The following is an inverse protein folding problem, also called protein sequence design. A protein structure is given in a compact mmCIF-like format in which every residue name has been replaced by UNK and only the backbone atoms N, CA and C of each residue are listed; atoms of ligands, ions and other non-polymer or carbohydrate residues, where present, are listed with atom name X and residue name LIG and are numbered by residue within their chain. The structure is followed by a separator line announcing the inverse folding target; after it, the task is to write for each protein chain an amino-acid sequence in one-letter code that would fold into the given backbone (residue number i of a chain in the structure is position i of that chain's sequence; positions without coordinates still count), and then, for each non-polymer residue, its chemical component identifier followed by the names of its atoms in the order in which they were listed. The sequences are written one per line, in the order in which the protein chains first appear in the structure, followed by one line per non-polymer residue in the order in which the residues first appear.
data_IF_504297090071
#
_entry.id   IF_504297090071
#
_cell.length_a   1.000
_cell.length_b   1.000
_cell.length_c   1.000
_cell.angle_alpha   90.00
_cell.angle_beta   90.00
_cell.angle_gamma   90.00
#
_symmetry.space_group_name_H-M   'P 1'
#
loop_
_entity.id
_entity.type
_entity.pdbx_description
1 polymer ?
#
# COMPACT_ATOMS: atom_id res chain seq x y z
N UNK A 1 -13.54 4.93 35.70
CA UNK A 1 -12.09 4.85 35.27
C UNK A 1 -12.10 3.87 34.34
N UNK A 2 -12.64 4.00 33.21
CA UNK A 2 -12.50 2.89 32.28
C UNK A 2 -11.26 2.45 31.69
N UNK A 3 -10.61 1.28 31.92
CA UNK A 3 -9.25 1.08 31.36
C UNK A 3 -9.87 0.45 29.71
N UNK A 4 -8.69 1.62 29.16
CA UNK A 4 -8.59 1.79 27.66
C UNK A 4 -7.65 0.18 27.49
N UNK A 5 -8.44 -0.78 27.02
CA UNK A 5 -7.97 -2.21 26.56
C UNK A 5 -6.45 -1.86 25.41
N UNK A 6 -5.42 -1.89 25.31
CA UNK A 6 -4.39 -1.91 24.32
C UNK A 6 -4.65 -2.71 23.00
N UNK A 7 -5.26 -3.84 23.06
CA UNK A 7 -5.85 -4.17 22.21
C UNK A 7 -6.68 -3.84 21.15
N UNK A 8 -7.60 -2.48 21.52
CA UNK A 8 -8.97 -2.31 20.76
C UNK A 8 -8.35 -0.97 20.11
N UNK A 9 -7.58 0.04 20.74
CA UNK A 9 -7.00 0.86 19.57
C UNK A 9 -6.00 -0.05 18.94
N UNK A 10 -5.32 -0.65 19.14
CA UNK A 10 -4.83 -1.21 17.61
C UNK A 10 -5.26 -1.82 17.02
N UNK A 11 -6.69 -2.30 16.97
CA UNK A 11 -7.69 -2.80 16.40
C UNK A 11 -8.08 -2.32 15.27
N UNK A 12 -8.71 -0.97 15.98
CA UNK A 12 -9.07 0.56 15.38
C UNK A 12 -8.12 0.81 14.38
N UNK A 13 -6.94 1.24 14.77
CA UNK A 13 -5.90 1.96 13.72
C UNK A 13 -5.55 1.23 12.82
N UNK A 14 -5.59 -0.30 12.94
CA UNK A 14 -5.55 -1.25 11.87
C UNK A 14 -6.69 -1.19 10.48
N UNK A 15 -7.95 -1.70 11.06
CA UNK A 15 -9.40 -1.10 10.84
C UNK A 15 -9.31 0.18 9.38
N UNK A 16 -8.78 1.85 10.39
CA UNK A 16 -8.73 2.75 9.76
C UNK A 16 -7.44 2.11 8.22
N UNK A 17 -6.53 2.06 8.45
CA UNK A 17 -5.77 1.45 7.68
C UNK A 17 -6.21 0.81 6.72
N UNK A 18 -7.08 -0.11 6.73
CA UNK A 18 -7.69 -1.00 5.91
C UNK A 18 -8.73 -0.27 5.28
N UNK A 19 -9.68 1.01 5.77
CA UNK A 19 -10.00 1.20 4.79
C UNK A 19 -9.52 2.10 3.93
N UNK A 20 -8.92 3.25 4.00
CA UNK A 20 -7.64 4.05 3.51
C UNK A 20 -7.64 3.35 2.24
N UNK A 21 -6.73 2.26 2.61
CA UNK A 21 -6.05 1.64 1.44
C UNK A 21 -7.12 0.88 0.74
N UNK A 22 -8.54 0.43 0.68
CA UNK A 22 -9.78 0.12 -0.08
C UNK A 22 -10.18 1.17 -0.69
N UNK A 23 -10.29 2.86 0.04
CA UNK A 23 -11.00 3.84 -0.64
C UNK A 23 -9.47 4.20 -1.46
N UNK A 24 -8.77 4.42 -1.85
CA UNK A 24 -7.30 4.90 -2.26
C UNK A 24 -7.35 3.81 -3.51
N UNK A 25 -7.33 2.83 -3.39
CA UNK A 25 -7.01 1.73 -4.49
C UNK A 25 -8.38 1.71 -5.20
N UNK A 26 -9.02 1.78 -4.60
CA UNK A 26 -10.78 1.98 -5.78
C UNK A 26 -10.68 3.38 -6.33
N UNK A 27 -10.38 4.49 -5.95
CA UNK A 27 -10.19 5.52 -6.83
C UNK A 27 -9.00 5.35 -7.67
N UNK A 28 -7.70 4.47 -7.68
CA UNK A 28 -7.38 4.44 -8.42
C UNK A 28 -7.80 3.59 -9.62
N UNK A 29 -8.03 2.56 -9.21
CA UNK A 29 -9.36 1.49 -10.37
C UNK A 29 -10.02 2.18 -10.66
N UNK A 30 -10.60 2.76 -10.48
CA UNK A 30 -11.33 4.00 -11.03
C UNK A 30 -10.67 5.20 -12.12
N UNK A 31 -9.72 5.60 -12.00
CA UNK A 31 -8.92 6.22 -13.01
C UNK A 31 -8.14 5.40 -14.34
N UNK A 32 -7.83 3.80 -13.70
CA UNK A 32 -7.48 2.83 -14.38
C UNK A 32 -8.37 2.76 -15.88
N UNK A 33 -9.41 2.02 -14.94
CA UNK A 33 -10.78 1.95 -15.66
C UNK A 33 -11.05 3.02 -16.48
N UNK A 34 -11.03 4.29 -16.54
CA UNK A 34 -11.29 5.21 -17.54
C UNK A 34 -10.32 5.11 -18.17
N UNK A 35 -8.89 5.13 -18.29
CA UNK A 35 -7.88 5.20 -19.24
C UNK A 35 -7.95 4.13 -19.74
N UNK A 36 -8.24 2.88 -19.57
CA UNK A 36 -8.10 1.54 -20.26
C UNK A 36 -9.05 1.31 -21.02
N UNK A 37 -10.78 2.03 -20.36
CA UNK A 37 -12.31 1.70 -21.25
C UNK A 37 -11.55 2.70 -22.49
N UNK A 38 -11.33 3.80 -22.53
CA UNK A 38 -11.63 4.70 -23.51
C UNK A 38 -9.99 4.14 -24.24
N UNK A 39 -9.13 3.70 -23.97
CA UNK A 39 -8.20 3.02 -25.00
C UNK A 39 -8.39 2.01 -25.56
N UNK A 40 -9.45 1.01 -25.14
CA UNK A 40 -9.91 0.08 -25.41
C UNK A 40 -11.36 0.43 -26.53
N UNK A 41 -12.11 1.44 -26.22
CA UNK A 41 -13.17 2.43 -27.03
C UNK A 41 -12.44 2.27 -28.75
N UNK A 42 -11.36 3.33 -28.16
CA UNK A 42 -10.21 4.07 -29.87
C UNK A 42 -9.65 2.69 -29.98
N UNK A 43 -9.18 1.65 -29.54
CA UNK A 43 -8.82 0.90 -30.81
C UNK A 43 -9.50 0.14 -31.05
N UNK A 44 -10.63 -0.37 -31.05
CA UNK A 44 -11.56 -0.99 -31.06
C UNK A 44 -12.41 0.10 -32.33
N UNK A 45 -12.57 1.45 -32.29
CA UNK A 45 -12.70 1.71 -33.41
C UNK A 45 -11.71 1.64 -34.45
N UNK A 46 -10.55 3.02 -34.18
CA UNK A 46 -9.49 2.64 -35.72
C UNK A 46 -9.12 1.78 -35.82
N UNK A 47 -9.24 0.92 -34.90
CA UNK A 47 -8.06 -0.61 -35.45
C UNK A 47 -8.47 -1.66 -35.95
N UNK A 48 -9.09 -2.31 -36.86
CA UNK A 48 -9.43 -3.42 -37.77
C UNK A 48 -8.64 -4.62 -37.23
N UNK A 49 -7.63 -4.54 -37.35
CA UNK A 49 -6.24 -5.88 -36.67
C UNK A 49 -7.26 -6.07 -34.70
N UNK A 50 -7.32 -5.30 -34.38
CA UNK A 50 -7.91 -5.48 -33.00
C UNK A 50 -8.88 -6.07 -32.81
N UNK A 51 -10.13 -5.05 -33.37
CA UNK A 51 -10.62 -5.41 -33.83
C UNK A 51 -11.18 -7.06 -34.06
N UNK A 52 -10.35 -7.78 -34.87
CA UNK A 52 -10.57 -8.78 -35.44
C UNK A 52 -9.59 -10.22 -34.66
N UNK A 53 -8.33 -9.68 -34.06
CA UNK A 53 -7.53 -10.62 -33.02
C UNK A 53 -8.26 -10.67 -31.33
N UNK A 54 -8.70 -9.79 -30.84
CA UNK A 54 -9.74 -9.84 -29.65
C UNK A 54 -11.21 -9.96 -29.54
N UNK A 55 -11.71 -10.87 -29.16
CA UNK A 55 -13.14 -11.38 -29.18
C UNK A 55 -13.24 -10.54 -27.69
N UNK A 56 -14.86 -10.84 -27.07
CA UNK A 56 -15.08 -9.64 -26.41
C UNK A 56 -14.25 -10.10 -24.77
N UNK A 57 -13.81 -11.25 -24.23
CA UNK A 57 -13.34 -11.83 -23.48
C UNK A 57 -12.09 -11.01 -23.47
N UNK A 58 -10.89 -11.19 -24.59
CA UNK A 58 -9.55 -10.16 -24.95
C UNK A 58 -9.86 -8.85 -23.90
N UNK A 59 -10.95 -8.35 -24.91
CA UNK A 59 -11.35 -6.93 -24.76
C UNK A 59 -11.63 -6.76 -23.41
N UNK A 60 -12.69 -7.77 -22.78
CA UNK A 60 -12.60 -7.24 -21.10
C UNK A 60 -10.79 -7.36 -20.59
N UNK A 61 -10.45 -8.20 -20.68
CA UNK A 61 -9.21 -8.94 -20.04
C UNK A 61 -7.91 -7.20 -20.08
N UNK A 62 -7.99 -6.91 -21.09
CA UNK A 62 -7.60 -5.54 -21.08
C UNK A 62 -7.90 -4.62 -20.39
N UNK A 63 -9.51 -4.52 -19.94
CA UNK A 63 -9.48 -3.46 -19.19
C UNK A 63 -9.89 -4.12 -17.79
N UNK A 64 -10.05 -5.06 -17.02
CA UNK A 64 -10.25 -5.88 -15.95
C UNK A 64 -8.53 -6.15 -15.12
N UNK A 65 -7.60 -6.02 -15.73
CA UNK A 65 -6.43 -6.14 -16.16
C UNK A 65 -5.72 -4.90 -15.29
N UNK A 66 -5.67 -4.09 -15.40
CA UNK A 66 -5.07 -2.55 -15.25
C UNK A 66 -6.02 -1.70 -14.00
N UNK A 67 -7.45 -2.29 -14.14
CA UNK A 67 -8.32 -1.96 -13.12
C UNK A 67 -7.61 -2.48 -11.70
N UNK A 68 -7.56 -3.90 -11.83
CA UNK A 68 -7.27 -4.69 -10.61
C UNK A 68 -5.64 -4.49 -10.20
N UNK A 69 -4.34 -4.03 -11.55
CA UNK A 69 -3.09 -4.03 -10.97
C UNK A 69 -3.02 -2.48 -10.34
N UNK A 70 -3.76 -1.92 -10.73
CA UNK A 70 -3.70 -0.61 -10.05
C UNK A 70 -4.60 -0.41 -8.93
N UNK A 71 -5.38 -0.90 -8.72
CA UNK A 71 -6.37 -1.18 -7.34
C UNK A 71 -5.05 -1.93 -6.12
N UNK A 72 -4.44 -3.35 -6.83
CA UNK A 72 -3.88 -3.76 -5.16
C UNK A 72 -2.52 -2.75 -5.51
N UNK A 73 -1.88 -2.45 -6.20
CA UNK A 73 -0.73 -1.66 -6.07
C UNK A 73 -0.81 -0.78 -4.93
N UNK A 74 -1.73 -0.21 -5.45
CA UNK A 74 -2.35 1.27 -4.47
C UNK A 74 -2.51 1.17 -3.07
N UNK A 75 -3.05 -0.24 -2.73
CA UNK A 75 -3.71 -0.59 -1.24
C UNK A 75 -2.50 -1.21 -0.91
N UNK A 76 -1.47 -1.91 -1.54
CA UNK A 76 -0.26 -2.02 -0.92
C UNK A 76 0.56 -1.02 -0.45
N UNK A 77 0.55 0.36 -1.32
CA UNK A 77 1.31 1.63 -0.90
C UNK A 77 0.52 1.87 0.57
N UNK A 78 -0.92 1.97 0.49
CA UNK A 78 -1.32 2.96 1.46
C UNK A 78 -0.94 1.74 2.64
N UNK A 79 -1.00 0.45 2.97
CA UNK A 79 -1.26 -0.61 3.74
C UNK A 79 0.23 -0.35 4.31
N UNK A 80 1.26 -0.31 3.50
CA UNK A 80 3.00 0.09 3.42
C UNK A 80 3.10 1.40 4.14
N UNK A 81 2.35 2.64 3.79
CA UNK A 81 2.63 3.47 4.81
C UNK A 81 2.00 3.24 6.44
N UNK A 82 1.11 3.09 6.10
CA UNK A 82 0.34 2.92 7.27
C UNK A 82 1.12 1.77 8.15
N UNK A 83 1.60 0.57 8.06
CA UNK A 83 2.75 0.08 8.92
C UNK A 83 4.09 0.77 8.63
N UNK A 84 4.45 1.77 8.04
CA UNK A 84 5.68 2.50 8.18
C UNK A 84 5.07 3.82 9.39
N UNK A 85 4.04 4.23 9.30
CA UNK A 85 4.18 5.02 10.26
C UNK A 85 3.55 4.35 11.88
N UNK A 86 3.56 3.18 11.71
CA UNK A 86 3.24 2.71 12.95
C UNK A 86 4.38 2.06 13.37
N UNK A 87 5.52 1.84 12.62
CA UNK A 87 6.93 1.28 13.08
C UNK A 87 7.90 2.80 13.56
N UNK A 88 7.20 3.72 13.25
CA UNK A 88 8.06 5.07 13.87
C UNK A 88 7.45 5.66 14.78
N UNK A 89 6.41 5.15 14.93
CA UNK A 89 5.61 5.50 16.04
C UNK A 89 5.96 4.53 17.49
N UNK A 90 6.46 3.33 17.47
CA UNK A 90 7.05 2.15 18.30
C UNK A 90 8.37 2.84 18.39
N UNK A 91 8.98 3.47 17.93
CA UNK A 91 10.89 4.24 17.89
C UNK A 91 10.76 4.78 19.07
N UNK A 92 10.14 5.51 20.13
CA UNK A 92 10.67 6.15 20.87
C UNK A 92 10.95 5.34 22.37
N UNK A 93 12.01 4.88 22.75
CA UNK A 93 12.59 4.05 23.46
C UNK A 93 13.71 2.99 23.37
N UNK A 94 13.93 2.53 22.41
CA UNK A 94 14.65 1.32 21.79
C UNK A 94 16.11 1.45 22.22
N UNK A 95 16.30 2.78 21.52
CA UNK A 95 17.98 3.50 21.40
C UNK A 95 18.10 3.44 22.91
N UNK A 96 17.93 3.31 23.83
CA UNK A 96 18.00 3.45 25.65
C UNK A 96 18.38 2.05 26.15
N UNK A 97 17.87 0.92 25.57
CA UNK A 97 18.06 -0.11 25.73
C UNK A 97 19.18 -0.78 25.71
N UNK A 98 19.92 -0.19 24.35
CA UNK A 98 21.13 -0.60 23.77
C UNK A 98 22.21 -0.03 23.95
N UNK A 99 22.40 1.33 24.78
CA UNK A 99 22.81 2.01 25.50
C UNK A 99 23.35 1.33 26.96
N UNK A 100 22.40 0.78 27.36
CA UNK A 100 23.09 0.54 28.78
C UNK A 100 23.94 -0.72 29.04
N UNK A 101 24.04 -2.19 28.13
CA UNK A 101 24.42 -2.64 27.94
C UNK A 101 25.65 -2.59 27.59
N UNK A 102 26.62 -1.66 27.12
CA UNK A 102 28.10 -1.72 27.24
C UNK A 102 28.77 -1.48 28.37
N UNK A 103 29.54 -2.58 29.03
CA UNK A 103 30.59 -2.50 30.10
C UNK A 103 31.92 -1.46 29.63
N UNK A 104 31.48 -0.40 30.57
CA UNK A 104 32.68 0.79 30.55
C UNK A 104 34.23 -0.72 30.72
N UNK A 105 34.72 0.02 28.75
CA UNK A 105 35.93 -0.72 29.19
C UNK A 105 37.18 0.49 29.48
N UNK A 106 37.81 0.87 30.37
CA UNK A 106 38.74 1.73 30.96
C UNK A 106 39.93 1.62 29.82
N UNK A 107 40.00 2.70 29.02
CA UNK A 107 41.29 2.84 28.02
C UNK A 107 42.46 3.45 29.01
N UNK A 108 43.48 2.27 29.00
CA UNK A 108 45.02 3.13 29.13
C UNK A 108 45.29 4.39 28.89
N UNK A 109 46.09 5.31 29.66
CA UNK A 109 46.08 6.95 29.15
C UNK A 109 47.79 5.84 28.80
N UNK A 110 48.00 7.44 27.70
CA UNK A 110 49.39 7.13 26.99
C UNK A 110 50.01 8.05 27.72
N UNK A 111 51.56 6.90 28.22
CA UNK A 111 52.80 7.49 28.95
C UNK A 111 53.58 8.02 27.33
#
# INVERSE_FOLDING_TARGET
MSTSDPGVTRKQAQDICVREALVEGAKAAAWAGGISGSAVFLANHFLLSFRRALGVSGKTALIVTPIFGMYFLQAELTMNECSRRRKWTERPMQTSKVAAHRPHQPHPAPT
#
